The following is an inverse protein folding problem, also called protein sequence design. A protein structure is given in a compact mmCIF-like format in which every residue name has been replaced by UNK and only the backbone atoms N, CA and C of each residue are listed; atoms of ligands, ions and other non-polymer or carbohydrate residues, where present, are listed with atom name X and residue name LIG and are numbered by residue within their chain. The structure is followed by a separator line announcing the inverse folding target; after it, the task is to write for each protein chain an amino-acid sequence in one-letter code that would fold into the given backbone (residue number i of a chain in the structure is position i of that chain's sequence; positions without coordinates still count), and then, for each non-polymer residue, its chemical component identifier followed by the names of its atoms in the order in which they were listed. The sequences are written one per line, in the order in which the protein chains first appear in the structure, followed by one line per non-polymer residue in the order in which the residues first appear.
data_IF_950387444831
#
_entry.id   IF_950387444831
#
_cell.length_a   1.000
_cell.length_b   1.000
_cell.length_c   1.000
_cell.angle_alpha   90.00
_cell.angle_beta   90.00
_cell.angle_gamma   90.00
#
_symmetry.space_group_name_H-M   'P 1'
#
loop_
_entity.id
_entity.type
_entity.pdbx_description
1 polymer ?
#
# COMPACT_ATOMS: atom_id res chain seq x y z
N UNK A 1 -16.88 -17.45 15.89
CA UNK A 1 -15.90 -18.01 17.56
C UNK A 1 -15.39 -16.58 17.56
N UNK A 2 -15.79 -15.95 18.33
CA UNK A 2 -15.74 -14.37 19.04
C UNK A 2 -14.63 -14.12 19.25
N UNK A 3 -13.24 -13.79 18.55
CA UNK A 3 -12.63 -12.73 19.32
C UNK A 3 -12.56 -11.60 20.06
N UNK A 4 -12.61 -11.63 21.28
CA UNK A 4 -12.15 -10.48 22.49
C UNK A 4 -10.62 -10.27 22.21
N UNK A 5 -10.40 -9.40 22.03
CA UNK A 5 -8.99 -8.42 22.06
C UNK A 5 -10.11 -7.25 23.27
N UNK A 6 -10.11 -7.31 24.61
CA UNK A 6 -10.48 -6.06 25.91
C UNK A 6 -10.24 -4.70 24.73
N UNK A 7 -10.73 -4.00 24.43
CA UNK A 7 -10.52 -2.76 24.17
C UNK A 7 -10.43 -1.19 25.62
N UNK A 8 -8.71 -1.90 25.65
CA UNK A 8 -8.03 -0.98 26.74
C UNK A 8 -7.85 0.49 26.11
N UNK A 9 -9.04 1.05 26.22
CA UNK A 9 -8.50 2.48 25.72
C UNK A 9 -7.93 2.68 23.69
N UNK A 10 -7.84 3.63 23.24
CA UNK A 10 -7.41 3.94 21.99
C UNK A 10 -5.97 3.25 21.93
N UNK A 11 -5.68 2.13 22.56
CA UNK A 11 -4.19 1.50 21.80
C UNK A 11 -4.56 -0.19 21.79
N UNK A 12 -4.16 0.44 20.38
CA UNK A 12 -4.57 -1.12 19.40
C UNK A 12 -3.43 -2.26 19.60
N UNK A 13 -3.33 -3.38 20.96
CA UNK A 13 -2.04 -4.53 20.73
C UNK A 13 -1.93 -5.26 19.54
N UNK A 14 -1.30 -4.72 18.10
CA UNK A 14 -1.37 -5.42 17.40
C UNK A 14 0.23 -4.70 16.70
N UNK A 15 0.84 -5.61 16.60
CA UNK A 15 2.06 -5.22 16.03
C UNK A 15 3.31 -5.88 14.39
N UNK A 16 2.85 -5.18 13.96
CA UNK A 16 4.11 -5.84 12.66
C UNK A 16 5.68 -5.37 13.09
N UNK A 17 6.14 -6.68 12.69
CA UNK A 17 7.81 -6.37 13.24
C UNK A 17 8.69 -6.99 12.31
N UNK A 18 9.95 -6.02 11.73
CA UNK A 18 10.67 -6.62 10.42
C UNK A 18 12.18 -6.16 11.01
N UNK A 19 12.79 -7.04 10.64
CA UNK A 19 14.24 -7.05 10.63
C UNK A 19 14.98 -7.83 9.42
N UNK A 20 16.34 -7.29 9.10
CA UNK A 20 16.84 -7.45 7.97
C UNK A 20 18.13 -8.18 8.65
N UNK A 21 19.44 -9.41 7.79
CA UNK A 21 20.26 -9.89 8.49
C UNK A 21 20.44 -11.14 9.81
N UNK A 22 19.51 -11.81 10.48
CA UNK A 22 19.30 -12.71 11.12
C UNK A 22 19.06 -14.45 10.42
N UNK A 23 20.02 -15.00 10.87
CA UNK A 23 19.37 -16.17 10.67
C UNK A 23 18.95 -17.35 11.75
N UNK A 24 18.27 -16.90 13.11
CA UNK A 24 17.38 -17.52 14.13
C UNK A 24 16.34 -16.71 14.65
N UNK A 25 15.35 -16.65 14.52
CA UNK A 25 13.71 -16.24 15.01
C UNK A 25 12.96 -17.09 15.66
N UNK A 26 12.54 -16.61 16.43
CA UNK A 26 11.06 -17.48 17.66
C UNK A 26 9.58 -16.49 17.81
N UNK A 27 8.53 -17.46 17.24
CA UNK A 27 7.07 -16.94 17.21
C UNK A 27 6.48 -15.50 16.53
N UNK A 28 5.76 -16.04 15.53
CA UNK A 28 5.19 -15.41 14.24
C UNK A 28 6.60 -15.10 13.53
N UNK A 29 7.17 -15.85 12.56
CA UNK A 29 8.55 -15.73 11.59
C UNK A 29 8.24 -16.93 10.67
N UNK A 30 8.90 -15.55 9.44
CA UNK A 30 8.67 -16.12 8.21
C UNK A 30 9.47 -14.83 7.29
N UNK A 31 10.19 -15.41 6.20
CA UNK A 31 10.53 -14.77 5.13
C UNK A 31 9.69 -14.26 4.61
N UNK A 32 9.90 -12.60 4.53
CA UNK A 32 8.81 -11.67 4.15
C UNK A 32 8.25 -12.23 2.75
N UNK A 33 6.73 -12.67 1.90
CA UNK A 33 7.20 -13.19 0.87
C UNK A 33 6.38 -14.94 0.84
N UNK A 34 6.86 -15.68 2.57
CA UNK A 34 6.69 -17.03 2.69
C UNK A 34 5.83 -16.87 3.61
N UNK A 35 5.05 -18.03 3.89
CA UNK A 35 4.15 -18.80 4.89
C UNK A 35 4.86 -18.88 6.10
N UNK A 36 4.84 -17.63 7.07
CA UNK A 36 5.71 -18.49 8.56
C UNK A 36 5.02 -19.00 8.97
N UNK A 37 5.60 -19.43 10.52
CA UNK A 37 4.97 -20.12 11.33
C UNK A 37 3.72 -19.64 12.29
N UNK A 38 2.62 -19.97 12.66
CA UNK A 38 1.73 -19.10 13.65
C UNK A 38 1.74 -20.30 15.20
N UNK A 39 2.03 -19.40 15.93
CA UNK A 39 1.92 -19.64 17.49
C UNK A 39 0.74 -18.78 18.21
N UNK A 40 -0.30 -19.45 18.70
CA UNK A 40 -1.26 -19.26 19.29
C UNK A 40 -0.90 -19.36 20.87
N UNK A 41 -0.94 -18.40 21.56
CA UNK A 41 -0.40 -18.53 22.77
C UNK A 41 -2.18 -17.88 23.77
N UNK A 42 -2.53 -18.54 24.55
CA UNK A 42 -4.26 -18.80 25.45
C UNK A 42 -4.55 -20.06 24.88
N UNK A 43 -6.28 -19.63 25.72
CA UNK A 43 -6.81 -18.40 25.51
C UNK A 43 -6.02 -18.24 27.46
N UNK A 44 -6.66 -16.59 27.55
CA UNK A 44 -6.46 -15.88 28.62
C UNK A 44 -7.57 -15.74 29.62
N UNK A 45 -8.02 -16.19 30.16
CA UNK A 45 -9.03 -15.70 31.54
C UNK A 45 -9.07 -14.44 31.67
N UNK A 46 -8.24 -13.37 31.47
CA UNK A 46 -8.10 -11.97 32.22
C UNK A 46 -7.04 -10.88 30.88
N UNK A 47 -7.40 -9.78 30.75
CA UNK A 47 -6.74 -9.20 29.90
C UNK A 47 -5.18 -9.19 30.05
N UNK A 48 -5.06 -8.41 31.52
CA UNK A 48 -3.53 -8.02 32.26
C UNK A 48 -2.44 -8.95 31.80
N UNK A 49 -2.48 -10.35 31.86
CA UNK A 49 -1.85 -11.53 31.51
C UNK A 49 -1.11 -11.33 30.10
N UNK A 50 -2.23 -10.93 28.93
CA UNK A 50 -2.08 -11.33 27.71
C UNK A 50 -1.26 -9.93 27.48
N UNK A 51 -1.60 -8.65 27.94
CA UNK A 51 -0.87 -6.90 27.66
C UNK A 51 0.53 -7.42 28.32
N UNK A 52 0.88 -7.96 29.72
CA UNK A 52 1.98 -7.96 30.39
C UNK A 52 2.81 -9.15 29.00
N UNK A 53 1.93 -10.31 28.48
CA UNK A 53 3.05 -11.19 27.76
C UNK A 53 3.05 -10.43 27.02
N UNK A 54 2.70 -9.55 25.72
CA UNK A 54 2.76 -8.93 24.87
C UNK A 54 3.74 -7.72 24.98
N UNK A 55 4.13 -7.14 25.90
CA UNK A 55 4.50 -5.99 26.08
C UNK A 55 6.21 -7.02 26.51
N UNK A 56 5.98 -7.65 27.10
CA UNK A 56 7.02 -8.35 27.47
C UNK A 56 8.02 -8.78 26.10
N UNK A 57 7.43 -9.96 25.66
CA UNK A 57 7.99 -10.26 23.85
C UNK A 57 7.94 -8.60 22.82
N UNK A 58 7.28 -7.58 23.02
CA UNK A 58 8.25 -6.49 22.45
C UNK A 58 9.13 -6.03 22.46
N UNK A 59 9.42 -6.02 24.07
CA UNK A 59 10.25 -5.80 24.67
C UNK A 59 11.59 -6.39 24.22
N UNK A 60 11.82 -7.42 24.60
CA UNK A 60 12.52 -8.69 24.00
C UNK A 60 12.61 -8.42 22.53
N UNK A 61 11.73 -8.31 22.05
CA UNK A 61 12.31 -8.45 20.36
C UNK A 61 12.73 -6.99 19.78
N UNK A 62 12.22 -5.94 20.52
CA UNK A 62 12.65 -4.22 20.06
C UNK A 62 13.61 -3.50 21.05
N UNK A 63 13.72 -4.30 21.83
CA UNK A 63 14.30 -3.52 23.31
C UNK A 63 13.83 -1.81 23.85
N UNK A 64 12.64 -1.76 23.51
CA UNK A 64 11.41 -0.69 23.44
C UNK A 64 10.61 -1.25 24.50
N UNK A 65 10.01 -0.05 24.87
CA UNK A 65 8.99 -0.56 25.94
C UNK A 65 7.61 0.08 24.80
N UNK A 66 6.58 -0.54 25.34
CA UNK A 66 5.30 -0.70 24.12
C UNK A 66 4.75 0.70 24.34
N UNK A 67 4.90 1.13 26.17
CA UNK A 67 4.14 2.46 26.81
C UNK A 67 4.36 3.58 25.57
N UNK A 68 6.24 3.41 25.27
CA UNK A 68 7.02 4.66 24.66
C UNK A 68 7.07 4.69 23.42
N UNK A 69 6.74 3.60 22.45
CA UNK A 69 6.29 3.00 21.01
C UNK A 69 6.50 4.31 20.26
N UNK A 70 5.95 5.61 20.33
CA UNK A 70 5.76 6.79 19.71
C UNK A 70 7.13 7.55 19.36
N UNK A 71 7.90 7.07 20.22
CA UNK A 71 9.58 7.20 20.54
C UNK A 71 10.48 6.45 20.29
N UNK A 72 10.13 5.62 19.13
CA UNK A 72 10.85 3.87 19.55
C UNK A 72 12.29 4.55 18.41
N UNK A 73 13.03 3.74 18.90
CA UNK A 73 14.37 3.68 18.96
C UNK A 73 15.07 2.56 18.34
N UNK A 74 15.73 2.60 17.21
CA UNK A 74 16.05 1.27 16.53
C UNK A 74 17.20 1.10 16.70
N UNK A 75 17.49 -0.22 17.72
CA UNK A 75 18.71 -0.86 17.91
C UNK A 75 19.14 -2.22 17.38
N UNK A 76 20.77 -2.38 17.42
CA UNK A 76 21.21 -2.62 16.02
C UNK A 76 21.05 -4.52 17.10
N UNK A 77 20.76 -5.16 15.32
CA UNK A 77 20.39 -6.93 16.06
C UNK A 77 18.98 -7.09 16.93
N UNK A 78 18.12 -5.82 16.54
CA UNK A 78 16.36 -6.06 17.05
C UNK A 78 16.25 -6.16 16.14
N UNK A 79 14.48 -5.80 16.16
CA UNK A 79 13.71 -6.10 15.24
C UNK A 79 12.62 -4.48 15.11
N UNK A 80 12.71 -3.94 14.09
CA UNK A 80 12.34 -2.61 13.65
C UNK A 80 10.60 -2.70 13.74
N UNK A 81 10.00 -1.64 14.52
CA UNK A 81 8.57 -1.66 14.82
C UNK A 81 8.25 -1.01 13.33
N UNK A 82 7.25 -1.26 12.75
CA UNK A 82 6.17 -0.48 11.58
C UNK A 82 4.90 -0.72 12.41
N UNK A 83 4.88 0.94 12.25
CA UNK A 83 3.50 1.56 12.74
C UNK A 83 2.54 1.34 11.34
N UNK A 84 1.71 0.72 11.86
CA UNK A 84 0.10 0.45 11.24
C UNK A 84 -0.73 0.83 11.29
N UNK A 85 -1.60 1.67 10.00
CA UNK A 85 -2.59 2.83 10.39
C UNK A 85 -3.97 1.59 10.46
N UNK A 86 -4.18 1.04 11.94
CA UNK A 86 -5.61 0.46 11.85
C UNK A 86 -6.50 1.34 12.16
N UNK A 87 -6.89 2.06 11.10
CA UNK A 87 -8.76 2.90 10.99
C UNK A 87 -9.06 2.19 12.21
N UNK A 88 -10.28 3.15 12.75
CA UNK A 88 -11.12 3.19 13.67
C UNK A 88 -12.17 2.05 13.51
N UNK A 89 -12.38 0.99 12.14
CA UNK A 89 -13.45 -0.01 11.84
C UNK A 89 -12.36 -1.40 11.60
N UNK A 90 -12.15 -2.24 12.66
CA UNK A 90 -11.84 -3.66 12.54
C UNK A 90 -13.07 -4.40 13.02
N UNK A 91 -13.78 -4.88 12.71
CA UNK A 91 -14.54 -5.97 12.71
C UNK A 91 -13.93 -6.99 12.01
N UNK A 92 -13.25 -7.57 12.21
CA UNK A 92 -11.88 -8.47 11.83
C UNK A 92 -13.18 -10.06 11.29
N UNK A 93 -13.33 -10.16 9.98
CA UNK A 93 -13.17 -11.22 9.49
C UNK A 93 -11.72 -11.51 8.48
N UNK A 94 -10.72 -12.47 9.17
CA UNK A 94 -9.37 -13.08 8.69
C UNK A 94 -9.95 -13.62 7.87
N UNK A 95 -9.52 -13.88 6.32
CA UNK A 95 -9.31 -14.44 5.12
C UNK A 95 -10.57 -14.14 4.43
N UNK A 96 -10.44 -12.90 3.35
CA UNK A 96 -10.83 -13.12 2.00
C UNK A 96 -10.48 -11.98 1.37
N UNK A 97 -10.88 -10.70 2.18
CA UNK A 97 -10.72 -9.41 0.98
C UNK A 97 -9.39 -8.52 0.69
N UNK A 98 -9.22 -9.14 -0.92
CA UNK A 98 -8.76 -8.22 -1.41
C UNK A 98 -10.28 -7.96 -1.83
N UNK A 99 -10.37 -6.57 -1.69
CA UNK A 99 -11.95 -6.03 -1.93
C UNK A 99 -12.63 -6.68 -3.17
N UNK A 100 -13.60 -7.59 -2.84
CA UNK A 100 -13.92 -8.62 -3.87
C UNK A 100 -15.01 -6.97 -5.10
N UNK A 101 -14.04 -6.88 -6.06
CA UNK A 101 -14.11 -5.65 -6.38
C UNK A 101 -15.75 -5.58 -6.40
N UNK A 102 -16.62 -4.76 -5.67
CA UNK A 102 -17.81 -4.35 -6.38
C UNK A 102 -17.80 -4.32 -7.61
N UNK A 103 -17.96 -4.75 -9.01
CA UNK A 103 -18.15 -5.39 -10.24
C UNK A 103 -19.57 -5.45 -10.35
N UNK A 104 -20.32 -5.32 -9.33
CA UNK A 104 -21.66 -5.81 -9.42
C UNK A 104 -22.60 -4.60 -8.51
N UNK A 105 -21.64 -3.68 -8.87
CA UNK A 105 -23.20 -2.16 -9.45
C UNK A 105 -22.92 -2.45 -10.80
N UNK A 106 -23.91 -2.78 -11.22
CA UNK A 106 -23.95 -2.87 -12.90
C UNK A 106 -23.94 -1.10 -13.29
N UNK A 107 -23.34 -0.59 -14.23
CA UNK A 107 -23.16 0.64 -14.66
C UNK A 107 -24.68 1.53 -15.14
N UNK A 108 -26.00 0.53 -15.04
CA UNK A 108 -27.03 0.89 -15.78
C UNK A 108 -27.96 1.73 -14.31
N UNK A 109 -26.99 1.57 -12.84
CA UNK A 109 -27.81 2.06 -11.62
C UNK A 109 -27.45 3.59 -11.33
N UNK A 110 -26.39 3.78 -12.15
CA UNK A 110 -25.79 5.09 -11.88
C UNK A 110 -26.07 6.47 -12.19
N UNK A 111 -25.97 7.84 -11.50
CA UNK A 111 -26.13 8.72 -11.80
C UNK A 111 -25.19 9.44 -13.19
N UNK A 112 -24.08 8.76 -13.08
CA UNK A 112 -23.22 8.79 -14.23
C UNK A 112 -23.92 8.77 -15.43
N UNK A 113 -23.23 9.59 -16.36
CA UNK A 113 -23.16 8.71 -17.78
C UNK A 113 -22.89 7.68 -18.08
N UNK A 114 -23.06 6.46 -18.86
CA UNK A 114 -22.51 5.19 -19.00
C UNK A 114 -21.00 5.37 -19.28
N UNK A 115 -20.96 5.77 -20.13
CA UNK A 115 -18.66 6.10 -20.30
C UNK A 115 -18.14 6.47 -19.27
N UNK A 116 -18.59 7.68 -18.14
CA UNK A 116 -18.28 7.99 -17.29
C UNK A 116 -18.25 6.72 -16.07
N UNK A 117 -19.34 6.00 -16.26
CA UNK A 117 -19.69 5.27 -15.20
C UNK A 117 -18.41 4.03 -14.84
N UNK A 118 -18.72 3.87 -16.70
CA UNK A 118 -17.21 2.69 -16.80
C UNK A 118 -16.10 2.95 -17.12
N UNK A 119 -15.95 4.22 -17.34
CA UNK A 119 -14.54 4.68 -16.60
C UNK A 119 -14.05 4.46 -15.30
N UNK A 120 -14.89 5.28 -14.25
CA UNK A 120 -14.90 5.29 -12.95
C UNK A 120 -14.66 4.12 -12.58
N UNK A 121 -15.35 3.07 -13.02
CA UNK A 121 -15.35 1.50 -12.65
C UNK A 121 -14.08 0.60 -12.64
N UNK A 122 -13.25 1.49 -14.17
CA UNK A 122 -11.89 0.83 -14.14
C UNK A 122 -10.85 1.70 -13.40
N UNK A 123 -10.42 3.10 -13.56
CA UNK A 123 -9.82 3.34 -12.63
C UNK A 123 -9.71 3.54 -11.20
N UNK A 124 -11.18 3.47 -10.31
CA UNK A 124 -11.21 3.41 -8.81
C UNK A 124 -11.35 1.22 -8.81
N UNK A 125 -10.74 0.68 -9.54
CA UNK A 125 -10.39 -0.81 -9.74
C UNK A 125 -9.23 -1.12 -8.42
N UNK A 126 -9.94 -0.96 -6.98
CA UNK A 126 -8.82 -1.82 -6.24
C UNK A 126 -8.08 -2.86 -6.63
N UNK A 127 -8.78 -4.01 -6.91
CA UNK A 127 -8.40 -5.15 -7.26
C UNK A 127 -7.07 -5.05 -8.60
N UNK A 128 -7.22 -4.23 -9.04
CA UNK A 128 -6.31 -3.63 -10.09
C UNK A 128 -4.90 -3.15 -9.81
N UNK A 129 -5.25 -2.09 -8.42
CA UNK A 129 -4.45 -1.90 -7.65
C UNK A 129 -3.25 -2.64 -7.00
N UNK A 130 -3.83 -3.59 -6.29
CA UNK A 130 -3.46 -4.54 -5.47
C UNK A 130 -2.57 -5.58 -6.00
N UNK A 131 -3.24 -6.03 -7.72
CA UNK A 131 -2.29 -6.89 -8.62
C UNK A 131 -1.47 -5.89 -8.78
N UNK A 132 -1.29 -4.72 -9.14
CA UNK A 132 -0.01 -3.92 -9.62
C UNK A 132 0.90 -4.01 -8.49
N UNK A 133 0.61 -3.73 -7.42
CA UNK A 133 1.13 -3.82 -5.91
C UNK A 133 2.43 -5.05 -5.77
N UNK A 134 1.66 -6.37 -5.94
CA UNK A 134 2.32 -7.50 -6.55
C UNK A 134 3.33 -7.73 -7.49
N UNK A 135 2.90 -7.14 -8.79
CA UNK A 135 4.20 -7.16 -9.81
C UNK A 135 5.45 -5.85 -9.26
N UNK A 136 4.99 -5.01 -8.79
CA UNK A 136 6.29 -4.36 -8.29
C UNK A 136 6.68 -4.73 -6.88
N UNK A 137 6.53 -6.59 -6.74
CA UNK A 137 7.21 -7.29 -5.84
C UNK A 137 6.90 -6.78 -4.34
N UNK A 138 6.13 -5.86 -3.73
CA UNK A 138 5.54 -5.55 -2.61
C UNK A 138 4.71 -6.80 -2.67
N UNK A 139 4.62 -7.02 -0.89
CA UNK A 139 3.70 -8.56 -0.90
C UNK A 139 2.51 -8.35 -0.35
N UNK A 140 1.11 -7.95 -0.98
CA UNK A 140 0.01 -7.00 -0.86
C UNK A 140 -0.66 -8.47 0.13
N UNK A 141 -0.20 -9.54 0.15
CA UNK A 141 -0.90 -10.43 0.89
C UNK A 141 -0.67 -10.48 2.25
N UNK A 142 0.28 -10.39 3.09
CA UNK A 142 1.15 -10.01 3.87
C UNK A 142 0.95 -8.21 5.08
N UNK A 143 0.84 -7.57 4.10
CA UNK A 143 0.69 -6.68 4.54
C UNK A 143 -0.71 -5.74 3.70
N UNK A 144 -1.66 -5.90 4.37
CA UNK A 144 -3.03 -4.94 3.98
C UNK A 144 -2.82 -3.75 3.17
N UNK A 145 -3.08 -3.56 1.97
CA UNK A 145 -3.03 -2.10 1.22
C UNK A 145 -3.33 -1.10 2.44
N UNK A 146 -4.55 -1.16 3.08
CA UNK A 146 -5.02 -0.03 3.73
C UNK A 146 -4.04 0.27 5.26
N UNK A 147 -3.05 -0.43 5.62
CA UNK A 147 -2.11 -0.19 5.91
C UNK A 147 -0.80 -0.02 6.86
N UNK A 148 -0.16 0.48 5.37
CA UNK A 148 0.93 1.18 5.48
C UNK A 148 1.18 3.24 5.64
N UNK A 149 1.37 3.06 6.92
CA UNK A 149 1.13 4.47 7.21
C UNK A 149 1.96 5.08 5.89
N UNK A 150 1.69 6.66 6.04
CA UNK A 150 2.67 7.26 5.06
C UNK A 150 4.04 8.00 5.89
N UNK A 151 3.74 7.66 7.27
CA UNK A 151 5.03 7.53 8.10
C UNK A 151 6.00 6.58 7.66
N UNK A 152 5.79 5.12 6.96
CA UNK A 152 6.60 4.52 6.62
C UNK A 152 6.97 4.61 5.07
N UNK A 153 6.09 5.32 4.47
CA UNK A 153 6.69 5.82 3.13
C UNK A 153 7.36 6.74 3.17
N UNK A 154 7.24 7.84 3.86
CA UNK A 154 8.03 8.89 3.99
C UNK A 154 9.71 8.08 4.33
N UNK A 155 9.40 7.47 5.44
CA UNK A 155 10.94 7.01 5.70
C UNK A 155 11.38 5.58 5.35
N UNK A 156 10.74 5.51 4.06
CA UNK A 156 11.27 4.86 2.94
C UNK A 156 11.94 5.71 2.09
N UNK A 157 11.46 6.80 1.72
CA UNK A 157 12.13 7.61 0.53
C UNK A 157 13.56 8.35 1.63
N UNK A 158 13.69 8.87 2.60
CA UNK A 158 14.67 8.90 3.59
C UNK A 158 16.17 8.49 3.22
N UNK A 159 15.36 6.94 3.23
CA UNK A 159 16.83 5.83 3.43
C UNK A 159 17.27 6.09 1.86
N UNK A 160 16.33 6.05 0.58
CA UNK A 160 16.66 6.49 -0.69
C UNK A 160 17.64 7.34 -0.73
N UNK A 161 17.13 8.50 -0.27
CA UNK A 161 18.14 9.61 -0.48
C UNK A 161 19.10 9.98 0.32
N UNK A 162 19.64 9.10 1.39
CA UNK A 162 20.72 8.85 1.75
C UNK A 162 21.84 7.87 0.94
N UNK A 163 20.71 6.66 0.30
CA UNK A 163 21.68 5.99 -0.30
C UNK A 163 22.20 6.65 -1.67
N UNK A 164 21.14 6.98 -2.14
CA UNK A 164 21.65 8.03 -3.59
C UNK A 164 22.71 9.06 -3.31
N UNK A 165 23.21 9.19 -1.84
CA UNK A 165 24.27 10.42 -1.78
C UNK A 165 25.97 9.63 -1.86
N UNK A 166 25.59 8.18 -0.74
CA UNK A 166 26.38 7.10 -1.26
C UNK A 166 27.12 6.59 -2.11
N UNK A 167 26.10 6.40 -3.09
CA UNK A 167 26.20 5.48 -4.45
C UNK A 167 27.46 6.85 -5.23
N UNK A 168 26.82 7.64 -5.11
CA UNK A 168 28.22 8.99 -5.76
C UNK A 168 29.18 8.59 -5.32
N UNK A 169 29.67 8.64 -3.99
CA UNK A 169 30.58 8.42 -3.48
C UNK A 169 31.11 6.82 -3.22
N UNK A 170 30.37 5.73 -3.65
CA UNK A 170 31.20 4.52 -3.93
C UNK A 170 31.24 3.75 -2.65
N UNK A 171 30.70 4.38 -1.33
CA UNK A 171 31.22 4.13 -0.21
C UNK A 171 30.16 2.73 -0.04
N UNK A 172 30.73 1.78 -0.27
CA UNK A 172 30.27 0.08 -0.02
C UNK A 172 29.42 -0.25 0.80
N UNK A 173 29.78 -0.02 2.06
CA UNK A 173 29.76 -0.63 3.47
C UNK A 173 28.71 0.35 3.88
N UNK A 174 28.55 1.63 3.25
CA UNK A 174 27.21 2.64 3.81
C UNK A 174 26.33 2.21 3.28
N UNK A 175 26.60 2.02 1.97
CA UNK A 175 25.18 1.22 1.22
C UNK A 175 24.38 -0.30 1.14
N UNK A 176 25.58 -0.83 1.81
CA UNK A 176 24.83 -1.93 2.88
C UNK A 176 24.40 -1.86 3.64
N UNK A 177 24.84 -0.74 4.70
CA UNK A 177 24.06 -1.00 5.67
C UNK A 177 22.45 0.08 5.27
N UNK A 178 22.66 1.07 4.57
CA UNK A 178 21.59 1.96 4.29
C UNK A 178 20.55 0.94 3.68
N UNK A 179 21.35 -0.39 2.63
CA UNK A 179 19.93 -1.23 2.04
C UNK A 179 19.31 -1.99 3.59
N UNK A 180 20.21 -2.62 3.95
CA UNK A 180 19.41 -2.63 5.55
C UNK A 180 18.20 -2.46 6.02
N UNK A 181 18.81 -1.66 6.00
CA UNK A 181 17.62 -0.44 6.93
C UNK A 181 16.47 0.10 5.70
N UNK A 182 16.73 0.22 4.84
CA UNK A 182 15.71 0.28 3.86
C UNK A 182 14.52 -1.00 3.23
N UNK A 183 15.56 -2.37 3.27
CA UNK A 183 14.40 -3.46 3.52
C UNK A 183 13.78 -3.70 4.74
N UNK A 184 14.33 -3.14 6.16
CA UNK A 184 13.78 -3.13 7.05
C UNK A 184 12.23 -1.86 7.23
N UNK A 185 12.30 -0.85 6.94
CA UNK A 185 11.33 0.10 6.92
C UNK A 185 10.67 -0.82 5.73
N UNK A 186 10.71 -0.88 4.27
CA UNK A 186 10.08 -1.37 3.76
C UNK A 186 10.34 -2.83 3.11
N UNK A 187 9.09 -3.80 4.15
CA UNK A 187 9.42 -5.27 3.47
C UNK A 187 8.84 -5.56 2.15
N UNK A 188 9.51 -6.14 1.52
CA UNK A 188 9.37 -6.59 0.46
C UNK A 188 10.00 -7.88 -0.37
N UNK A 189 9.56 -8.88 -0.75
CA UNK A 189 10.47 -9.73 -1.60
C UNK A 189 11.05 -10.21 -2.99
N UNK A 190 12.19 -9.17 -3.01
CA UNK A 190 12.66 -9.08 -4.73
C UNK A 190 14.07 -10.21 -4.10
N UNK A 191 14.20 -11.05 -3.52
CA UNK A 191 15.89 -11.74 -2.42
C UNK A 191 16.43 -10.31 -2.74
N UNK A 192 17.16 -10.89 -1.56
CA UNK A 192 18.16 -9.55 -0.84
C UNK A 192 19.10 -9.35 -1.80
N UNK A 193 18.79 -8.76 -3.16
CA UNK A 193 19.81 -7.96 -3.94
C UNK A 193 20.12 -6.43 -3.91
N UNK A 194 21.37 -6.85 -3.13
CA UNK A 194 22.38 -4.76 -2.69
C UNK A 194 21.79 -4.04 -3.53
N UNK A 195 21.06 -2.91 -3.50
CA UNK A 195 20.46 -1.57 -4.06
C UNK A 195 22.70 -1.14 -4.32
N UNK A 196 23.15 -1.29 -4.49
CA UNK A 196 24.70 -0.85 -5.08
C UNK A 196 24.94 -0.54 -6.47
N UNK A 197 23.72 -0.12 -7.29
CA UNK A 197 23.88 0.60 -8.78
C UNK A 197 22.54 1.85 -8.84
N UNK A 198 22.50 2.59 -9.62
CA UNK A 198 22.05 3.88 -9.75
C UNK A 198 20.71 3.31 -10.23
N UNK A 199 20.67 2.42 -11.28
CA UNK A 199 19.43 1.41 -12.12
C UNK A 199 18.57 0.93 -10.89
N UNK A 200 19.12 0.09 -9.63
CA UNK A 200 18.39 -0.42 -8.95
C UNK A 200 17.57 0.70 -7.90
N UNK A 201 18.34 1.80 -7.76
CA UNK A 201 18.38 2.39 -6.73
C UNK A 201 17.01 3.34 -7.26
N UNK A 202 16.74 3.26 -8.77
CA UNK A 202 16.06 4.18 -9.10
C UNK A 202 14.79 3.05 -9.30
N UNK A 203 14.78 1.68 -9.55
CA UNK A 203 13.50 0.87 -9.70
C UNK A 203 12.95 0.93 -8.13
N UNK A 204 14.02 1.33 -6.93
CA UNK A 204 13.43 1.35 -5.55
C UNK A 204 12.57 2.58 -5.13
N UNK A 205 13.14 3.47 -5.83
CA UNK A 205 12.21 5.02 -5.89
C UNK A 205 11.35 5.00 -6.54
N UNK A 206 10.89 4.42 -7.51
CA UNK A 206 9.71 3.81 -8.45
C UNK A 206 8.53 3.43 -7.68
N UNK A 207 9.15 1.89 -6.88
CA UNK A 207 8.42 1.82 -6.39
C UNK A 207 7.91 2.28 -5.17
N UNK A 208 8.80 2.85 -4.29
CA UNK A 208 8.34 3.60 -3.35
C UNK A 208 7.46 4.79 -3.77
N UNK A 209 7.54 5.76 -4.89
CA UNK A 209 6.15 6.41 -5.70
C UNK A 209 5.23 5.25 -6.07
N UNK A 210 5.35 4.28 -6.61
CA UNK A 210 3.80 3.38 -6.73
C UNK A 210 3.55 3.17 -5.53
N UNK A 211 4.07 3.02 -4.10
CA UNK A 211 3.51 2.33 -3.16
C UNK A 211 2.73 3.59 -2.37
N UNK A 212 3.23 5.12 -2.64
CA UNK A 212 2.52 6.42 -1.97
C UNK A 212 1.30 6.82 -3.22
N UNK A 213 1.16 6.43 -4.22
CA UNK A 213 -0.09 6.80 -5.27
C UNK A 213 -0.90 5.78 -4.69
N UNK A 214 -0.75 4.85 -4.42
CA UNK A 214 -1.97 3.54 -3.99
C UNK A 214 -2.22 3.72 -2.70
N UNK A 215 -1.32 4.41 -1.72
CA UNK A 215 -2.17 4.25 -0.42
C UNK A 215 -2.97 5.78 -0.61
N UNK A 216 -2.59 6.76 -1.48
CA UNK A 216 -3.49 7.87 -1.59
C UNK A 216 -4.53 7.43 -2.29
N UNK A 217 -4.74 6.77 -2.78
CA UNK A 217 -5.58 6.16 -3.96
C UNK A 217 -6.71 5.58 -3.21
N UNK A 218 -5.85 4.47 -2.70
CA UNK A 218 -7.10 3.62 -1.32
C UNK A 218 -8.04 4.44 -0.32
N UNK A 219 -6.56 5.17 0.32
CA UNK A 219 -7.58 6.48 1.19
C UNK A 219 -8.87 6.94 0.23
N UNK A 220 -8.28 7.52 -0.77
CA UNK A 220 -9.47 8.35 -1.24
C UNK A 220 -11.22 7.12 -1.53
N UNK A 221 -10.49 6.17 -1.89
CA UNK A 221 -11.71 5.07 -2.41
C UNK A 221 -12.30 4.33 -0.91
N UNK A 222 -11.42 4.51 0.05
CA UNK A 222 -11.60 3.39 1.39
C UNK A 222 -13.40 4.23 2.21
N UNK A 223 -13.57 5.08 1.18
CA UNK A 223 -14.91 5.76 2.03
C UNK A 223 -16.47 4.26 2.21
N UNK A 224 -17.18 4.91 2.85
CA UNK A 224 -17.82 3.24 3.56
C UNK A 224 -19.10 2.90 2.21
N UNK A 225 -19.11 2.40 1.67
CA UNK A 225 -19.72 2.19 0.48
C UNK A 225 -21.33 1.74 1.30
N UNK A 226 -21.71 1.05 1.79
CA UNK A 226 -23.11 0.64 3.09
C UNK A 226 -24.01 1.84 2.95
N UNK A 227 -23.21 3.18 3.21
CA UNK A 227 -24.39 4.70 3.60
C UNK A 227 -24.71 5.01 2.24
N UNK A 228 -24.23 4.90 0.80
CA UNK A 228 -24.19 5.22 -0.43
C UNK A 228 -25.18 4.96 -1.53
N UNK A 229 -26.08 5.44 -1.70
CA UNK A 229 -27.16 5.04 -2.72
C UNK A 229 -26.44 5.05 -4.45
N UNK A 230 -25.45 5.53 -4.39
CA UNK A 230 -24.55 5.62 -5.61
C UNK A 230 -23.12 5.56 -5.28
N UNK A 231 -22.65 4.20 -5.29
CA UNK A 231 -21.09 4.27 -5.04
C UNK A 231 -20.25 4.85 -6.04
N UNK A 232 -20.54 4.53 -7.12
CA UNK A 232 -19.61 5.00 -8.43
C UNK A 232 -19.42 6.67 -8.67
N UNK A 233 -20.86 7.15 -8.33
CA UNK A 233 -21.45 8.52 -8.07
C UNK A 233 -20.27 9.03 -7.35
N UNK A 234 -19.67 8.73 -6.06
CA UNK A 234 -19.64 8.87 -4.87
C UNK A 234 -18.00 9.07 -5.34
N UNK A 235 -17.40 8.32 -5.66
CA UNK A 235 -16.05 7.66 -6.04
C UNK A 235 -15.70 8.66 -7.47
N UNK A 236 -16.70 9.14 -8.20
CA UNK A 236 -16.81 10.23 -8.90
C UNK A 236 -16.52 11.81 -8.43
N UNK A 237 -17.53 12.32 -7.33
CA UNK A 237 -17.53 13.25 -6.26
C UNK A 237 -15.81 13.23 -5.87
N UNK A 238 -15.15 12.05 -5.58
CA UNK A 238 -13.82 12.29 -5.03
C UNK A 238 -12.93 12.84 -5.83
N UNK A 239 -12.83 12.27 -6.84
CA UNK A 239 -11.88 12.89 -8.03
C UNK A 239 -11.84 14.56 -8.33
N UNK A 240 -12.87 14.79 -7.49
CA UNK A 240 -12.99 16.73 -7.90
C UNK A 240 -12.82 17.19 -8.88
N UNK A 241 -13.18 16.71 -9.95
CA UNK A 241 -13.32 16.78 -11.27
C UNK A 241 -14.55 16.83 -12.04
N UNK A 242 -14.55 17.67 -13.31
CA UNK A 242 -15.66 17.20 -14.62
C UNK A 242 -15.21 16.36 -15.98
N UNK A 243 -15.69 15.24 -15.24
CA UNK A 243 -16.07 14.22 -16.80
C UNK A 243 -16.91 14.73 -17.52
N UNK A 244 -16.77 14.56 -19.06
CA UNK A 244 -17.87 14.60 -20.36
C UNK A 244 -17.15 13.60 -21.08
N UNK A 245 -17.92 12.58 -21.57
CA UNK A 245 -17.75 11.92 -22.51
C UNK A 245 -17.79 12.68 -24.58
N UNK A 246 -16.49 12.68 -25.24
CA UNK A 246 -16.69 13.38 -26.22
C UNK A 246 -16.66 12.57 -27.12
N UNK A 247 -17.86 12.97 -28.06
CA UNK A 247 -18.53 12.42 -29.19
C UNK A 247 -17.76 12.01 -30.30
N UNK A 248 -18.00 11.17 -30.81
CA UNK A 248 -16.87 10.64 -32.06
C UNK A 248 -16.76 10.92 -33.21
N UNK A 249 -18.06 12.05 -33.83
CA UNK A 249 -18.45 12.69 -34.54
C UNK A 249 -17.76 14.14 -34.17
N UNK A 250 -17.08 14.51 -33.25
CA UNK A 250 -16.65 16.17 -32.70
C UNK A 250 -15.16 16.26 -33.49
N UNK A 251 -14.79 17.20 -33.66
CA UNK A 251 -13.54 18.04 -34.20
C UNK A 251 -12.85 17.53 -32.83
N UNK A 252 -13.22 17.95 -31.86
CA UNK A 252 -12.10 17.51 -30.76
C UNK A 252 -11.57 16.23 -30.78
N UNK A 253 -12.86 14.93 -31.20
CA UNK A 253 -12.27 14.11 -31.07
C UNK A 253 -11.40 13.57 -32.08
N UNK A 254 -11.61 14.00 -33.34
CA UNK A 254 -10.74 14.41 -34.51
C UNK A 254 -9.37 15.01 -34.24
N UNK A 255 -8.91 15.55 -33.54
CA UNK A 255 -7.69 16.21 -33.12
C UNK A 255 -7.13 15.93 -31.82
N UNK A 256 -7.67 15.31 -31.30
CA UNK A 256 -7.23 13.83 -29.87
C UNK A 256 -6.73 12.46 -30.70
N UNK A 257 -7.36 12.40 -31.79
CA UNK A 257 -6.75 11.37 -32.63
C UNK A 257 -5.00 11.57 -33.50
N UNK A 258 -5.22 13.08 -33.77
CA UNK A 258 -4.15 13.41 -34.31
C UNK A 258 -3.00 13.44 -33.46
N UNK A 259 -3.16 13.98 -32.01
CA UNK A 259 -1.46 13.88 -31.01
C UNK A 259 -1.64 12.21 -30.94
N UNK A 260 -1.76 11.73 -30.87
CA UNK A 260 -1.85 10.24 -30.68
C UNK A 260 -0.90 9.69 -31.72
N UNK A 261 -1.16 10.44 -32.60
CA UNK A 261 -0.26 9.82 -34.14
C UNK A 261 1.51 10.35 -33.68
N UNK A 262 1.69 11.26 -32.87
CA UNK A 262 3.06 11.70 -32.83
C UNK A 262 3.52 11.24 -31.87
N UNK A 263 3.15 10.07 -31.18
CA UNK A 263 3.68 9.42 -30.44
C UNK A 263 4.17 7.70 -31.18
N UNK A 264 5.46 7.67 -31.56
CA UNK A 264 6.04 6.53 -32.40
C UNK A 264 5.32 4.90 -32.17
N UNK A 265 4.06 5.26 -32.45
CA UNK A 265 3.78 3.62 -33.00
C UNK A 265 3.53 3.30 -34.63
N UNK A 266 5.07 2.43 -34.58
CA UNK A 266 5.07 1.90 -36.06
C UNK A 266 4.18 0.91 -36.51
N UNK A 267 3.02 0.78 -35.51
CA UNK A 267 1.69 0.12 -36.74
C UNK A 267 0.43 0.79 -35.37
N UNK A 268 -0.40 1.44 -36.17
CA UNK A 268 -1.86 1.78 -35.28
C UNK A 268 -2.78 0.64 -34.83
N UNK A 269 -2.87 -0.05 -36.13
CA UNK A 269 -3.94 -1.26 -35.70
C UNK A 269 -3.33 -2.31 -34.58
N UNK A 270 -2.42 -2.18 -34.07
CA UNK A 270 -1.97 -2.69 -31.88
C UNK A 270 -3.07 -1.91 -31.22
N UNK A 271 -3.39 -0.60 -31.82
CA UNK A 271 -4.24 0.63 -30.42
C UNK A 271 -5.44 0.48 -30.96
N UNK A 272 -6.16 0.41 -29.95
CA UNK A 272 -7.49 0.43 -29.99
C UNK A 272 -7.91 1.62 -28.61
N UNK A 273 -8.12 2.90 -29.00
CA UNK A 273 -8.93 3.70 -28.22
C UNK A 273 -10.23 2.99 -27.79
N UNK A 274 -10.47 2.94 -26.44
CA UNK A 274 -11.83 2.85 -25.84
C UNK A 274 -12.71 3.90 -25.91
N UNK A 275 -11.69 5.12 -25.01
CA UNK A 275 -12.47 6.34 -24.11
C UNK A 275 -12.09 7.42 -24.53
N UNK A 276 -12.41 8.86 -24.79
CA UNK A 276 -11.59 9.61 -24.84
C UNK A 276 -13.19 10.66 -23.80
N UNK A 277 -12.23 11.16 -22.67
CA UNK A 277 -12.82 12.56 -21.58
C UNK A 277 -12.48 13.34 -21.80
N UNK A 278 -13.13 14.03 -21.79
CA UNK A 278 -12.44 15.64 -21.85
C UNK A 278 -12.52 15.73 -20.45
N UNK A 279 -11.75 16.47 -19.52
CA UNK A 279 -11.18 16.55 -18.12
C UNK A 279 -11.48 17.58 -17.90
N UNK A 280 -12.49 18.35 -17.04
CA UNK A 280 -12.07 19.83 -16.41
C UNK A 280 -12.20 20.06 -14.97
N UNK A 281 -10.80 19.92 -14.75
CA UNK A 281 -10.28 20.27 -13.30
C UNK A 281 -10.66 21.70 -12.46
N UNK A 282 -11.38 21.34 -11.57
CA UNK A 282 -11.77 22.22 -10.40
C UNK A 282 -11.12 22.71 -9.44
N UNK A 283 -10.32 23.94 -9.95
CA UNK A 283 -9.63 24.21 -8.93
C UNK A 283 -9.96 25.19 -7.63
N UNK A 284 -9.84 25.14 -6.51
CA UNK A 284 -10.66 25.39 -5.45
C UNK A 284 -9.08 26.42 -4.97
#
# INVERSE_FOLDING_TARGET
MDRWIPDHGDDVYDVMLNQTNVRDNNNKWGRVGVTGHIKLDGPYDACDPAVEIFSNKFYDKTQNHWSDRKEFILHPKSYAWLEMDYGKEENESVVNDIPKSSSEVEPEESKLDPQVAKFISLICNVSMMAQQMMEIGYNAKELQLRKLSKSIISKGYEVLQRISEMIERYDRARIEELSGEFYTVIPHDFGFKKMNTPQKLKQKIEMVEALGEIELATKLLSVDQGLQDDPLYYQYQQLNCGLTPVRVDSEEFSMGMLLFNEYIVYNTKQIKMRYVIQVRVIYK
#
